data_IF_542702110923
#
_entry.id   IF_542702110923
#
_cell.length_a   1.000
_cell.length_b   1.000
_cell.length_c   1.000
_cell.angle_alpha   90.00
_cell.angle_beta   90.00
_cell.angle_gamma   90.00
#
_symmetry.space_group_name_H-M   'P 1'
#
loop_
_entity.id
_entity.type
_entity.pdbx_description
1 polymer ?
#
# COMPACT_ATOMS: atom_id res chain seq x y z
N UNK A 1 1.82 17.43 -20.45
CA UNK A 1 0.29 17.64 -19.51
C UNK A 1 -0.15 16.56 -18.85
N UNK A 2 -0.66 16.19 -20.33
CA UNK A 2 -1.74 14.90 -20.15
C UNK A 2 -1.11 13.74 -19.70
N UNK A 3 -0.10 13.28 -19.79
CA UNK A 3 0.42 11.92 -19.39
C UNK A 3 0.53 12.03 -17.52
N UNK A 4 1.00 13.89 -17.27
CA UNK A 4 1.62 13.75 -15.91
C UNK A 4 0.66 13.39 -14.86
N UNK A 5 -0.75 14.46 -15.80
CA UNK A 5 -2.37 14.35 -15.01
C UNK A 5 -2.54 12.45 -15.24
N UNK A 6 -2.58 11.51 -15.80
CA UNK A 6 -3.30 10.15 -16.18
C UNK A 6 -2.18 9.78 -15.48
N UNK A 7 -0.74 9.53 -15.23
CA UNK A 7 0.40 8.81 -13.98
C UNK A 7 -0.48 9.37 -12.35
N UNK A 8 -0.60 10.76 -12.45
CA UNK A 8 -0.41 11.01 -11.16
C UNK A 8 -2.01 11.11 -10.84
N UNK A 9 -2.76 10.52 -11.50
CA UNK A 9 -4.30 10.07 -10.97
C UNK A 9 -4.38 8.60 -10.90
N UNK A 10 -3.54 7.74 -11.42
CA UNK A 10 -3.58 6.29 -11.27
C UNK A 10 -2.63 5.99 -10.07
N UNK A 11 -1.93 7.00 -9.78
CA UNK A 11 -1.10 6.72 -8.25
C UNK A 11 -1.78 7.13 -7.18
N UNK A 12 -2.66 8.37 -7.12
CA UNK A 12 -2.79 8.90 -6.08
C UNK A 12 -4.20 7.77 -5.85
N UNK A 13 -4.97 7.10 -6.48
CA UNK A 13 -6.12 5.86 -6.90
C UNK A 13 -5.54 4.97 -5.89
N UNK A 14 -4.42 4.15 -5.70
CA UNK A 14 -3.44 3.36 -4.95
C UNK A 14 -3.38 4.16 -3.47
N UNK A 15 -2.91 5.16 -3.40
CA UNK A 15 -2.82 5.96 -2.09
C UNK A 15 -3.65 6.07 -1.30
N UNK A 16 -4.96 6.63 -1.93
CA UNK A 16 -6.16 6.75 -1.45
C UNK A 16 -7.16 5.56 -0.69
N UNK A 17 -7.10 4.19 -1.77
CA UNK A 17 -6.96 2.96 -0.88
C UNK A 17 -6.64 2.69 0.10
N UNK A 18 -4.63 2.64 0.13
CA UNK A 18 -4.53 2.62 0.86
C UNK A 18 -4.72 3.34 2.87
N UNK A 19 -4.88 4.86 2.50
CA UNK A 19 -5.28 5.62 3.76
C UNK A 19 -6.80 4.54 4.16
N UNK A 20 -7.61 4.63 3.17
CA UNK A 20 -9.15 3.72 3.30
C UNK A 20 -8.72 2.63 4.18
N UNK A 21 -7.71 1.33 3.79
CA UNK A 21 -7.22 0.35 4.95
C UNK A 21 -6.82 1.13 6.06
N UNK A 22 -6.17 2.06 6.47
CA UNK A 22 -5.93 2.34 7.53
C UNK A 22 -6.52 2.84 8.49
N UNK A 23 -7.67 3.63 8.16
CA UNK A 23 -8.57 4.37 8.71
C UNK A 23 -9.62 3.42 9.16
N UNK A 24 -10.33 2.73 7.98
CA UNK A 24 -11.22 1.73 8.64
C UNK A 24 -10.77 0.96 9.79
N UNK A 25 -9.20 0.61 9.82
CA UNK A 25 -8.61 -0.57 11.17
C UNK A 25 -8.78 0.34 12.14
N UNK A 26 -8.19 1.47 12.57
CA UNK A 26 -8.73 2.81 13.60
C UNK A 26 -9.83 2.77 13.81
N UNK A 27 -10.72 3.30 13.34
CA UNK A 27 -11.84 3.33 13.23
C UNK A 27 -13.00 2.33 13.50
N UNK A 28 -12.39 1.69 13.09
CA UNK A 28 -13.76 0.12 13.11
C UNK A 28 -14.53 0.11 12.57
N UNK A 29 -13.58 1.10 11.22
CA UNK A 29 -15.29 1.52 10.19
C UNK A 29 -14.95 0.56 9.08
N UNK A 30 -16.04 0.77 8.11
CA UNK A 30 -15.78 0.10 6.69
C UNK A 30 -15.01 1.06 5.85
N UNK A 31 -14.22 0.23 4.84
CA UNK A 31 -13.45 1.16 3.85
C UNK A 31 -13.59 2.07 3.28
N UNK A 32 -14.58 2.48 2.80
CA UNK A 32 -15.64 3.45 1.85
C UNK A 32 -15.57 4.26 2.91
N UNK A 33 -16.37 4.03 4.23
CA UNK A 33 -16.11 5.79 5.33
C UNK A 33 -14.42 6.22 5.71
N UNK A 34 -13.61 4.93 5.97
CA UNK A 34 -12.53 4.91 5.92
C UNK A 34 -11.49 6.23 4.63
N UNK A 35 -11.49 5.91 3.61
CA UNK A 35 -11.93 6.32 2.39
C UNK A 35 -11.89 7.66 2.36
N UNK A 36 -12.93 8.15 2.53
CA UNK A 36 -13.52 9.16 2.78
C UNK A 36 -13.74 10.81 3.79
N UNK A 37 -13.29 9.85 5.34
CA UNK A 37 -12.10 10.88 6.19
C UNK A 37 -11.07 10.63 5.50
N UNK A 38 -9.99 10.42 5.27
CA UNK A 38 -8.84 10.38 4.33
C UNK A 38 -8.90 11.42 3.44
N UNK A 39 -9.85 11.53 2.40
CA UNK A 39 -10.35 12.49 1.24
C UNK A 39 -10.80 13.75 2.24
N UNK A 40 -11.34 14.00 3.05
CA UNK A 40 -11.23 15.01 3.93
C UNK A 40 -10.06 15.90 4.31
N UNK A 41 -9.46 15.00 5.09
CA UNK A 41 -8.19 15.33 5.68
C UNK A 41 -7.46 15.60 4.63
N UNK A 42 -7.17 14.83 3.35
CA UNK A 42 -5.90 14.96 2.64
C UNK A 42 -5.96 16.79 1.53
N UNK A 43 -7.61 16.78 1.36
CA UNK A 43 -8.26 17.93 1.00
C UNK A 43 -7.78 19.27 1.19
N UNK A 44 -8.72 18.97 2.70
CA UNK A 44 -7.95 20.23 3.68
C UNK A 44 -6.19 20.39 3.61
N UNK A 45 -6.09 19.66 4.18
CA UNK A 45 -4.28 19.78 4.23
C UNK A 45 -3.82 19.72 2.20
N UNK A 46 -3.98 19.99 1.61
CA UNK A 46 -3.85 20.28 0.27
C UNK A 46 -3.68 21.55 -0.12
N UNK A 47 -5.08 21.52 -0.22
CA UNK A 47 -5.72 23.52 -0.25
C UNK A 47 -5.18 24.52 1.09
N UNK A 48 -4.98 24.00 1.92
CA UNK A 48 -3.95 24.87 3.14
C UNK A 48 -2.28 24.87 3.02
N UNK A 49 -1.66 23.73 2.60
CA UNK A 49 -0.73 23.75 3.35
C UNK A 49 0.10 24.19 2.22
N UNK A 50 0.52 24.40 1.14
CA UNK A 50 1.52 25.03 0.32
C UNK A 50 2.69 24.22 -0.12
N UNK A 51 3.46 24.82 -1.14
CA UNK A 51 4.95 23.67 -1.52
C UNK A 51 5.96 23.57 -0.17
N UNK A 52 5.94 24.47 0.59
CA UNK A 52 7.02 24.57 1.85
C UNK A 52 6.36 23.77 2.68
N UNK A 53 5.06 24.00 3.03
CA UNK A 53 4.51 22.90 4.37
C UNK A 53 4.57 21.64 4.16
N UNK A 54 4.37 21.12 2.91
CA UNK A 54 4.02 19.74 2.43
C UNK A 54 5.57 19.36 2.50
N UNK A 55 6.85 20.23 2.18
CA UNK A 55 8.21 19.45 2.32
C UNK A 55 8.50 18.91 3.59
N UNK A 56 8.00 19.92 4.80
CA UNK A 56 8.40 20.13 6.38
C UNK A 56 7.45 18.64 6.94
N UNK A 57 6.13 18.63 6.41
CA UNK A 57 5.48 17.68 6.85
C UNK A 57 6.12 16.15 6.92
N UNK A 58 6.50 16.13 5.07
CA UNK A 58 6.94 14.88 4.54
C UNK A 58 8.20 14.62 4.93
N UNK A 59 8.92 15.33 5.63
CA UNK A 59 10.35 14.69 6.50
C UNK A 59 10.13 14.37 7.66
N UNK A 60 8.21 14.67 8.71
CA UNK A 60 8.28 14.45 9.69
C UNK A 60 7.48 12.90 9.44
N UNK A 61 6.86 12.76 8.67
CA UNK A 61 6.33 11.78 8.46
C UNK A 61 7.04 10.80 7.56
N UNK A 62 8.31 10.75 7.14
CA UNK A 62 9.32 9.94 6.21
C UNK A 62 9.68 9.24 7.79
N UNK A 63 10.65 10.33 8.39
CA UNK A 63 10.72 10.24 10.13
C UNK A 63 10.04 8.71 10.54
N UNK A 64 8.45 8.90 10.83
CA UNK A 64 7.52 8.33 11.69
C UNK A 64 7.73 6.81 11.15
N UNK A 65 7.16 7.08 9.06
CA UNK A 65 7.16 6.17 8.24
C UNK A 65 8.41 5.10 8.60
N UNK A 66 9.61 5.35 8.73
CA UNK A 66 10.82 4.58 8.65
C UNK A 66 10.46 3.79 10.14
N UNK A 67 10.91 4.39 11.29
CA UNK A 67 10.47 3.78 12.74
C UNK A 67 8.96 3.05 12.39
N UNK A 68 8.42 3.43 12.39
CA UNK A 68 7.11 2.50 12.04
C UNK A 68 6.95 0.77 11.25
N UNK A 69 7.73 1.25 10.23
CA UNK A 69 7.83 -0.24 9.30
C UNK A 69 9.20 -0.71 9.97
N UNK A 70 10.42 -0.24 10.57
CA UNK A 70 11.33 -1.09 10.93
C UNK A 70 11.52 -1.71 12.49
N UNK A 71 10.89 -1.38 13.50
CA UNK A 71 10.23 -1.17 14.54
C UNK A 71 10.00 -2.66 14.92
N UNK A 72 8.51 -2.63 13.96
CA UNK A 72 7.67 -4.05 14.05
C UNK A 72 9.14 -5.40 13.08
N UNK A 73 9.41 -4.74 12.20
CA UNK A 73 10.41 -5.95 11.76
C UNK A 73 11.50 -6.55 12.59
N UNK A 74 12.00 -5.92 13.15
CA UNK A 74 12.89 -6.17 14.15
C UNK A 74 12.38 -6.97 15.34
N UNK A 75 11.27 -6.59 16.02
CA UNK A 75 11.01 -7.36 16.62
C UNK A 75 10.15 -8.72 16.48
N UNK A 76 9.42 -8.99 14.96
CA UNK A 76 9.11 -10.16 14.48
C UNK A 76 10.35 -10.90 14.13
N UNK A 77 11.13 -10.44 13.57
CA UNK A 77 12.48 -11.30 12.97
C UNK A 77 13.47 -11.78 14.34
N UNK A 78 12.91 -11.42 15.49
CA UNK A 78 13.84 -11.53 17.05
C UNK A 78 12.67 -12.67 17.01
N UNK A 79 11.57 -13.02 17.04
CA UNK A 79 10.17 -13.99 17.84
C UNK A 79 10.70 -15.17 16.84
N UNK A 80 11.01 -14.62 15.54
CA UNK A 80 10.89 -16.11 14.52
C UNK A 80 12.14 -16.41 14.13
N UNK A 81 13.57 -15.89 14.16
CA UNK A 81 14.45 -16.23 13.71
C UNK A 81 15.48 -16.47 14.84
N UNK A 82 15.28 -15.44 16.10
CA UNK A 82 16.65 -14.89 16.98
C UNK A 82 17.44 -14.05 16.57
N UNK A 83 17.35 -13.73 15.37
CA UNK A 83 17.88 -12.55 14.69
C UNK A 83 17.22 -11.21 14.99
N UNK A 84 17.94 -10.59 15.25
CA UNK A 84 17.41 -8.70 14.79
C UNK A 84 17.11 -8.06 13.95
N UNK A 85 18.27 -8.42 13.21
CA UNK A 85 18.08 -7.84 11.63
C UNK A 85 16.82 -8.77 10.69
N UNK A 86 16.30 -7.79 10.30
CA UNK A 86 15.06 -8.76 9.73
C UNK A 86 15.51 -9.60 7.72
N UNK A 87 16.56 -9.01 7.63
CA UNK A 87 17.20 -9.27 6.36
C UNK A 87 17.94 -10.71 6.84
N UNK A 88 19.09 -10.58 7.58
CA UNK A 88 19.54 -12.47 8.41
C UNK A 88 18.48 -12.89 9.09
N UNK A 89 17.55 -12.55 9.31
CA UNK A 89 16.12 -13.44 9.51
C UNK A 89 15.03 -14.27 8.50
N UNK A 90 15.25 -13.26 7.39
CA UNK A 90 14.89 -13.98 6.36
C UNK A 90 15.54 -15.29 5.46
N UNK A 91 17.26 -14.70 5.77
CA UNK A 91 18.00 -16.37 5.65
C UNK A 91 18.16 -16.62 6.69
N UNK A 92 17.47 -16.66 7.79
CA UNK A 92 17.49 -17.61 8.67
C UNK A 92 17.02 -18.75 8.97
N UNK A 93 17.72 -19.47 10.11
CA UNK A 93 16.87 -20.61 10.58
C UNK A 93 15.54 -20.06 11.19
N UNK A 94 14.49 -20.49 11.44
CA UNK A 94 13.50 -20.59 12.10
C UNK A 94 13.90 -20.89 13.38
N UNK A 95 13.69 -20.17 14.77
CA UNK A 95 13.53 -20.53 15.87
C UNK A 95 13.25 -21.91 16.38
N UNK A 96 12.17 -22.24 16.31
CA UNK A 96 11.26 -22.96 16.41
C UNK A 96 11.44 -25.09 16.10
N UNK A 97 11.78 -24.41 14.40
CA UNK A 97 11.61 -26.04 13.64
C UNK A 97 13.25 -25.83 13.46
N UNK A 98 13.71 -25.36 13.51
CA UNK A 98 15.55 -25.16 12.92
C UNK A 98 15.86 -25.40 11.20
N UNK A 99 14.66 -25.17 10.58
CA UNK A 99 14.63 -25.03 9.50
C UNK A 99 15.03 -23.73 8.91
N UNK A 100 15.32 -23.82 7.14
CA UNK A 100 15.32 -22.36 7.03
C UNK A 100 14.08 -21.82 6.73
N UNK A 101 13.70 -20.45 7.22
CA UNK A 101 12.22 -19.99 6.65
C UNK A 101 11.52 -19.96 5.70
N UNK A 102 12.42 -19.77 4.82
CA UNK A 102 11.77 -20.30 3.19
C UNK A 102 11.77 -21.31 2.80
N UNK A 103 12.65 -22.41 3.53
CA UNK A 103 12.20 -24.00 3.60
C UNK A 103 10.73 -24.11 3.74
N UNK A 104 10.69 -23.54 5.32
CA UNK A 104 9.04 -24.12 5.78
C UNK A 104 7.96 -23.28 5.33
N UNK A 105 8.33 -21.67 4.69
CA UNK A 105 7.27 -21.45 4.28
C UNK A 105 7.00 -22.09 2.89
N UNK A 106 7.94 -22.58 1.92
CA UNK A 106 7.52 -23.22 0.86
C UNK A 106 7.04 -24.46 0.94
N UNK A 107 7.19 -25.51 2.40
CA UNK A 107 6.51 -26.70 2.79
C UNK A 107 4.81 -26.30 3.49
N UNK A 108 4.74 -25.67 3.94
CA UNK A 108 3.59 -24.90 4.51
C UNK A 108 2.67 -24.26 3.36
N UNK A 109 3.56 -23.57 1.98
CA UNK A 109 2.23 -23.52 0.89
C UNK A 109 2.18 -24.69 0.25
N UNK A 110 2.96 -25.57 0.08
CA UNK A 110 3.26 -26.89 -0.63
C UNK A 110 1.79 -27.84 0.19
N UNK A 111 1.73 -27.89 1.33
CA UNK A 111 0.27 -28.38 2.33
C UNK A 111 -0.75 -28.28 2.05
N UNK A 112 -0.66 -26.73 1.87
CA UNK A 112 -2.06 -25.82 1.30
C UNK A 112 -2.64 -25.84 0.00
N UNK A 113 -1.69 -26.53 -0.88
CA UNK A 113 -1.52 -26.42 -2.23
C UNK A 113 -0.92 -25.52 -3.03
N UNK A 114 -0.98 -24.58 -2.94
CA UNK A 114 0.12 -23.28 -3.37
C UNK A 114 1.15 -23.58 -3.75
N UNK A 115 1.32 -23.07 -4.83
CA UNK A 115 2.81 -22.88 -5.42
C UNK A 115 3.38 -22.44 -4.28
N UNK A 116 4.75 -23.09 -4.29
CA UNK A 116 5.99 -22.69 -3.71
C UNK A 116 6.40 -21.18 -3.72
N UNK A 117 6.63 -20.76 -2.51
CA UNK A 117 7.18 -19.30 -2.28
C UNK A 117 7.86 -18.81 -3.20
N UNK A 118 8.83 -19.83 -3.00
CA UNK A 118 9.77 -19.32 -3.94
C UNK A 118 10.05 -19.96 -5.74
N UNK A 119 9.10 -20.46 -6.02
CA UNK A 119 8.70 -20.71 -7.27
C UNK A 119 8.36 -19.08 -7.95
N UNK A 120 9.56 -19.01 -8.68
CA UNK A 120 9.03 -17.69 -9.99
C UNK A 120 7.90 -17.88 -10.96
N UNK A 121 6.60 -17.71 -10.13
CA UNK A 121 5.24 -17.94 -11.18
C UNK A 121 5.43 -16.53 -12.38
N UNK A 122 6.02 -15.65 -12.71
CA UNK A 122 6.52 -14.87 -14.11
C UNK A 122 7.78 -15.32 -14.85
N UNK A 123 7.59 -15.49 -15.72
CA UNK A 123 8.91 -15.24 -17.28
C UNK A 123 9.90 -14.37 -16.85
N UNK A 124 11.06 -15.06 -16.45
CA UNK A 124 12.05 -13.84 -16.44
C UNK A 124 12.66 -12.53 -17.38
N UNK A 125 11.83 -12.61 -18.49
CA UNK A 125 11.60 -11.19 -19.19
C UNK A 125 10.17 -10.64 -18.58
N UNK A 126 9.33 -10.99 -18.34
CA UNK A 126 8.49 -10.08 -17.51
C UNK A 126 9.20 -9.84 -15.90
N UNK A 127 9.79 -10.32 -15.25
CA UNK A 127 10.59 -10.09 -14.11
C UNK A 127 11.10 -9.30 -14.21
N UNK A 128 12.04 -8.88 -15.43
CA UNK A 128 13.24 -8.16 -15.79
C UNK A 128 12.78 -6.48 -16.64
N UNK A 129 10.79 -7.03 -17.04
CA UNK A 129 10.55 -5.82 -18.00
C UNK A 129 9.69 -4.89 -16.96
N UNK A 130 9.33 -5.27 -15.49
CA UNK A 130 8.38 -5.15 -14.33
C UNK A 130 9.36 -4.49 -13.77
N UNK A 131 11.05 -5.07 -13.12
CA UNK A 131 11.61 -4.25 -12.67
C UNK A 131 12.35 -3.04 -13.30
N UNK A 132 12.69 -3.24 -14.49
CA UNK A 132 13.47 -2.57 -15.49
C UNK A 132 12.04 -1.16 -14.96
N UNK A 133 10.79 -1.43 -15.66
CA UNK A 133 9.43 -0.05 -15.98
C UNK A 133 9.54 0.33 -14.16
N UNK A 134 9.94 -0.51 -13.28
CA UNK A 134 9.49 0.35 -11.74
C UNK A 134 10.95 1.01 -11.65
N UNK A 135 11.91 0.93 -12.20
CA UNK A 135 13.64 1.58 -11.93
C UNK A 135 13.44 2.66 -12.50
N UNK A 136 12.97 2.61 -13.77
CA UNK A 136 12.73 3.94 -14.75
C UNK A 136 11.49 4.68 -14.50
N UNK A 137 10.22 3.95 -14.19
CA UNK A 137 9.31 4.84 -13.91
C UNK A 137 9.46 5.64 -12.78
N UNK A 138 10.18 5.56 -11.64
CA UNK A 138 10.29 6.20 -10.23
C UNK A 138 11.77 7.47 -10.85
N UNK A 139 12.95 6.94 -11.61
CA UNK A 139 13.23 8.42 -12.25
C UNK A 139 12.59 9.23 -13.07
N UNK A 140 11.57 9.13 -13.90
CA UNK A 140 11.00 9.55 -14.66
C UNK A 140 9.81 10.25 -13.77
N UNK A 141 9.05 10.33 -12.41
CA UNK A 141 8.07 10.87 -11.85
C UNK A 141 8.39 12.75 -11.55
N UNK A 142 7.98 13.48 -12.14
CA UNK A 142 7.81 14.98 -12.06
C UNK A 142 8.27 15.32 -10.37
N UNK A 143 7.43 14.65 -9.59
CA UNK A 143 7.30 14.82 -8.22
C UNK A 143 8.16 14.73 -7.38
N UNK A 144 9.61 13.59 -7.84
CA UNK A 144 10.66 13.54 -7.39
C UNK A 144 11.77 14.43 -8.22
N UNK A 145 11.84 14.70 -9.25
CA UNK A 145 13.06 15.38 -10.10
C UNK A 145 13.00 16.60 -9.96
N UNK A 146 11.50 17.43 -9.52
CA UNK A 146 11.21 19.34 -9.11
C UNK A 146 11.65 19.16 -7.91
N UNK A 147 11.71 18.41 -7.07
CA UNK A 147 12.81 18.77 -5.62
C UNK A 147 13.95 18.39 -5.53
N UNK A 148 14.29 17.80 -6.14
CA UNK A 148 16.36 18.58 -6.92
C UNK A 148 16.48 19.83 -7.73
N UNK A 149 15.56 20.64 -7.96
CA UNK A 149 15.78 21.72 -8.58
C UNK A 149 15.66 23.07 -7.29
N UNK A 150 15.00 22.51 -6.42
CA UNK A 150 14.85 23.41 -5.11
C UNK A 150 15.88 23.54 -3.79
N UNK A 151 17.37 22.89 -4.25
CA UNK A 151 18.06 22.56 -3.87
C UNK A 151 19.11 24.23 -4.22
N UNK A 152 20.12 24.51 -3.64
CA UNK A 152 21.17 25.78 -4.13
C UNK A 152 22.16 25.54 -5.02
N UNK A 153 22.66 23.92 -4.34
CA UNK A 153 24.38 23.84 -4.66
C UNK A 153 24.11 21.96 -5.16
N UNK A 154 24.91 21.84 -6.63
CA UNK A 154 24.01 20.51 -7.04
C UNK A 154 25.24 19.51 -6.07
N UNK A 155 26.55 19.93 -5.45
CA UNK A 155 26.89 18.97 -4.14
C UNK A 155 26.05 18.27 -3.43
N UNK A 156 24.85 19.54 -2.67
CA UNK A 156 24.24 19.25 -1.77
C UNK A 156 22.97 18.29 -2.33
N UNK A 157 22.41 18.36 -3.83
CA UNK A 157 21.90 17.27 -4.16
C UNK A 157 21.77 16.23 -4.36
N UNK A 158 23.21 15.94 -4.74
CA UNK A 158 23.68 14.64 -5.13
C UNK A 158 24.23 14.15 -4.21
N UNK A 159 24.44 14.91 -2.40
CA UNK A 159 24.91 13.91 -1.36
C UNK A 159 23.04 13.59 -0.40
N UNK A 160 21.89 14.47 -0.87
CA UNK A 160 20.68 14.32 -0.53
C UNK A 160 20.13 12.78 -1.39
N UNK A 161 20.74 12.62 -2.88
CA UNK A 161 20.24 11.72 -3.09
C UNK A 161 21.29 10.18 -2.77
N UNK A 162 22.26 10.57 -1.88
CA UNK A 162 22.79 9.53 -1.38
C UNK A 162 22.23 8.82 -0.65
N UNK A 163 21.73 9.63 0.44
CA UNK A 163 21.20 9.54 1.86
C UNK A 163 19.76 8.75 1.55
N UNK A 164 19.26 9.34 0.19
CA UNK A 164 17.66 8.99 0.09
C UNK A 164 17.75 7.38 -0.73
N UNK A 165 19.14 6.91 -0.88
CA UNK A 165 19.20 5.42 -1.87
C UNK A 165 19.38 4.83 -0.58
N UNK A 166 20.15 5.22 0.60
CA UNK A 166 20.56 4.44 1.34
C UNK A 166 19.11 4.25 2.13
N UNK A 167 18.48 5.10 2.29
CA UNK A 167 17.08 4.92 3.43
C UNK A 167 16.10 3.69 2.65
N UNK A 168 16.36 4.13 1.04
CA UNK A 168 15.03 3.40 0.20
C UNK A 168 15.68 1.47 0.36
N UNK A 169 16.93 1.59 0.71
CA UNK A 169 17.72 0.07 0.27
C UNK A 169 17.47 -0.49 1.75
N UNK A 170 17.12 0.14 2.52
CA UNK A 170 16.68 -0.17 4.22
C UNK A 170 15.38 -1.04 4.22
N UNK A 171 14.93 0.27 3.30
CA UNK A 171 13.45 -0.37 3.40
C UNK A 171 12.62 -1.20 2.53
N UNK A 172 13.62 -1.35 1.10
CA UNK A 172 13.29 -2.11 -0.18
C UNK A 172 13.50 -3.65 0.79
N UNK A 173 14.78 -3.94 1.19
CA UNK A 173 15.43 -5.18 1.41
C UNK A 173 14.33 -5.56 2.71
N UNK A 174 13.74 -5.18 3.32
CA UNK A 174 13.23 -5.69 4.58
C UNK A 174 11.83 -5.71 4.03
N UNK A 175 11.27 -5.36 3.04
CA UNK A 175 9.73 -5.83 3.18
C UNK A 175 9.83 -7.43 1.97
N UNK A 176 10.83 -7.58 1.67
CA UNK A 176 10.81 -9.12 1.16
C UNK A 176 10.47 -10.49 2.86
N UNK A 177 11.37 -9.39 3.49
CA UNK A 177 11.08 -10.43 5.01
C UNK A 177 10.07 -10.25 5.53
N UNK A 178 9.47 -9.21 5.75
CA UNK A 178 8.82 -8.89 6.56
C UNK A 178 7.48 -9.87 5.54
N UNK A 179 7.24 -9.64 4.57
CA UNK A 179 6.12 -10.46 3.31
C UNK A 179 6.40 -12.20 4.08
N UNK A 180 7.25 -12.84 3.95
CA UNK A 180 8.01 -14.18 4.33
C UNK A 180 7.50 -14.65 6.02
N UNK A 181 7.49 -13.23 6.68
CA UNK A 181 7.00 -13.29 8.44
C UNK A 181 5.66 -13.45 8.64
N UNK A 182 4.96 -12.28 7.88
CA UNK A 182 3.58 -12.30 7.89
C UNK A 182 2.75 -13.55 7.06
N UNK A 183 3.04 -14.05 6.25
CA UNK A 183 2.30 -15.16 5.29
C UNK A 183 2.60 -16.06 6.66
N UNK A 184 3.83 -16.65 6.94
CA UNK A 184 4.15 -17.44 8.30
C UNK A 184 3.42 -18.05 9.37
N UNK A 185 2.92 -16.36 9.50
CA UNK A 185 2.49 -16.47 11.05
C UNK A 185 0.91 -16.17 11.10
N UNK A 186 0.44 -15.84 9.59
CA UNK A 186 -0.45 -16.06 9.51
C UNK A 186 -1.27 -17.24 9.25
N UNK A 187 -0.70 -17.85 8.35
CA UNK A 187 -0.75 -19.42 8.29
C UNK A 187 -1.37 -20.45 9.47
N UNK A 188 0.30 -19.81 9.95
CA UNK A 188 0.43 -20.86 11.43
C UNK A 188 -0.90 -20.47 12.65
N UNK A 189 -1.16 -19.14 12.65
CA UNK A 189 -2.56 -18.87 13.57
C UNK A 189 -3.37 -19.27 13.04
N UNK A 190 -4.14 -19.13 11.87
CA UNK A 190 -5.43 -19.40 11.20
C UNK A 190 -6.12 -20.83 10.52
N UNK A 191 -4.98 -21.51 10.04
CA UNK A 191 -5.49 -22.68 9.60
C UNK A 191 -5.75 -23.83 10.16
N UNK A 192 -6.41 -24.75 9.82
CA UNK A 192 -7.15 -25.73 10.97
C UNK A 192 -7.32 -25.10 12.57
N UNK A 193 -8.17 -23.93 12.54
CA UNK A 193 -7.67 -24.07 14.07
C UNK A 193 -10.00 -23.07 14.02
N UNK A 194 -10.26 -23.59 15.00
CA UNK A 194 -11.62 -22.99 15.37
C UNK A 194 -11.62 -21.76 15.34
N UNK A 195 -12.63 -20.82 14.63
CA UNK A 195 -13.62 -19.75 14.71
C UNK A 195 -13.54 -18.91 15.86
N UNK A 196 -13.99 -19.82 17.09
CA UNK A 196 -14.57 -19.50 18.05
C UNK A 196 -13.37 -18.92 19.40
N UNK A 197 -11.78 -19.80 19.03
CA UNK A 197 -10.32 -19.66 19.37
C UNK A 197 -9.88 -18.54 18.95
N UNK A 198 -10.57 -18.15 17.71
CA UNK A 198 -9.55 -16.70 16.84
C UNK A 198 -9.17 -15.43 17.72
N UNK A 199 -8.58 -15.31 17.61
CA UNK A 199 -7.63 -13.85 18.26
C UNK A 199 -8.46 -12.53 18.02
N UNK A 200 -7.86 -11.46 18.72
CA UNK A 200 -9.25 -10.47 18.64
C UNK A 200 -8.87 -9.95 17.60
N UNK A 201 -7.16 -9.83 16.85
CA UNK A 201 -7.40 -9.16 15.51
C UNK A 201 -8.11 -9.58 14.73
N UNK A 202 -8.53 -11.12 14.53
CA UNK A 202 -8.84 -11.46 13.75
C UNK A 202 -10.68 -10.95 13.07
N UNK A 203 -11.24 -11.37 14.36
CA UNK A 203 -12.51 -10.58 14.63
C UNK A 203 -12.45 -8.99 14.21
N UNK A 204 -11.50 -8.25 14.43
CA UNK A 204 -11.38 -6.62 14.04
C UNK A 204 -11.11 -6.51 12.72
N UNK A 205 -10.76 -7.14 12.34
CA UNK A 205 -10.56 -7.18 10.63
C UNK A 205 -11.62 -7.82 9.88
N UNK A 206 -12.33 -8.77 10.39
CA UNK A 206 -13.40 -8.98 9.72
C UNK A 206 -14.73 -7.67 9.60
N UNK A 207 -14.58 -7.16 10.89
CA UNK A 207 -15.70 -5.79 10.81
C UNK A 207 -15.53 -4.63 9.64
N UNK A 208 -13.97 -5.12 9.51
CA UNK A 208 -13.79 -3.52 7.88
C UNK A 208 -13.64 -4.46 7.20
N UNK A 209 -14.53 -5.70 6.86
CA UNK A 209 -14.66 -5.92 5.31
C UNK A 209 -13.22 -6.28 4.31
N UNK A 210 -12.12 -6.42 5.09
CA UNK A 210 -10.98 -7.08 4.64
C UNK A 210 -10.64 -8.35 5.16
N UNK A 211 -11.65 -9.07 5.97
CA UNK A 211 -11.32 -10.23 5.97
C UNK A 211 -12.35 -10.92 6.01
N UNK A 212 -13.05 -11.99 5.52
CA UNK A 212 -14.25 -12.77 5.89
C UNK A 212 -13.48 -14.44 5.65
N UNK A 213 -14.73 -15.03 6.31
CA UNK A 213 -14.62 -16.47 6.72
C UNK A 213 -16.25 -17.22 6.29
N UNK A 214 -16.17 -18.07 5.60
CA UNK A 214 -17.40 -18.67 5.05
C UNK A 214 -17.03 -20.29 5.58
N UNK A 215 -17.92 -20.64 6.68
CA UNK A 215 -17.74 -21.94 6.54
C UNK A 215 -18.32 -22.58 5.70
N UNK A 216 -18.19 -23.59 4.98
CA UNK A 216 -18.06 -24.66 3.59
C UNK A 216 -18.52 -25.86 4.13
N UNK A 217 -18.06 -26.62 5.01
CA UNK A 217 -18.08 -27.82 5.42
C UNK A 217 -18.80 -28.25 7.01
N UNK A 218 -19.36 -26.72 7.39
CA UNK A 218 -19.91 -26.76 8.71
C UNK A 218 -19.19 -27.26 9.70
N UNK A 219 -17.92 -27.69 9.68
CA UNK A 219 -17.03 -27.96 10.52
C UNK A 219 -16.56 -26.88 11.70
N UNK A 220 -16.94 -25.66 11.51
CA UNK A 220 -16.71 -24.64 12.59
C UNK A 220 -14.99 -24.29 12.55
N UNK A 221 -13.82 -24.97 11.84
CA UNK A 221 -12.71 -24.25 11.69
C UNK A 221 -12.66 -23.68 10.45
N UNK A 222 -11.02 -22.88 10.38
CA UNK A 222 -11.10 -22.02 9.16
C UNK A 222 -9.55 -22.76 8.53
N UNK A 223 -10.32 -23.17 7.06
CA UNK A 223 -9.41 -24.07 6.29
C UNK A 223 -8.84 -22.59 5.22
N UNK A 224 -7.52 -22.48 5.25
CA UNK A 224 -6.97 -21.53 4.71
C UNK A 224 -6.05 -22.21 3.49
N UNK A 225 -6.85 -22.82 2.15
CA UNK A 225 -5.97 -23.70 1.32
C UNK A 225 -6.31 -23.08 -0.15
N UNK A 226 -4.99 -23.40 -1.22
CA UNK A 226 -5.42 -22.55 -2.42
C UNK A 226 -7.09 -22.79 -3.23
N UNK A 227 -7.29 -21.61 -3.31
CA UNK A 227 -8.52 -20.96 -4.16
C UNK A 227 -8.83 -19.60 -3.84
N UNK A 228 -9.99 -19.09 -4.41
CA UNK A 228 -10.82 -18.27 -3.59
C UNK A 228 -11.92 -18.26 -2.82
N UNK A 229 -12.24 -18.10 -1.94
CA UNK A 229 -13.20 -18.04 -0.61
C UNK A 229 -14.49 -17.74 -1.50
N UNK A 230 -14.67 -16.62 -1.61
CA UNK A 230 -16.02 -16.21 -2.11
C UNK A 230 -15.36 -15.38 -3.57
N UNK A 231 -16.57 -14.99 -4.18
CA UNK A 231 -16.79 -14.41 -5.41
C UNK A 231 -16.40 -12.82 -5.20
N UNK A 232 -15.13 -12.02 -5.77
CA UNK A 232 -15.29 -10.70 -6.04
C UNK A 232 -14.66 -10.18 -3.90
N UNK A 233 -14.85 -9.06 -3.32
CA UNK A 233 -14.75 -8.21 -2.14
C UNK A 233 -16.11 -8.75 -1.09
N UNK A 234 -15.89 -9.01 0.02
CA UNK A 234 -16.98 -9.31 0.98
C UNK A 234 -17.71 -7.87 1.26
N UNK A 235 -18.99 -8.22 0.88
CA UNK A 235 -20.15 -6.99 1.23
C UNK A 235 -20.83 -7.74 2.64
N UNK A 236 -20.49 -7.24 3.45
CA UNK A 236 -21.48 -7.62 5.03
C UNK A 236 -22.66 -6.91 4.81
N UNK A 237 -23.45 -8.37 5.30
CA UNK A 237 -24.67 -7.64 5.73
C UNK A 237 -25.25 -6.67 6.93
N UNK A 238 -25.79 -5.86 6.53
CA UNK A 238 -25.60 -4.82 7.70
C UNK A 238 -27.39 -4.46 7.92
N UNK A 239 -27.71 -4.75 9.58
CA UNK A 239 -29.15 -4.41 9.62
C UNK A 239 -28.58 -3.02 10.76
N UNK A 240 -29.60 -2.27 10.25
CA UNK A 240 -29.56 -0.48 11.09
C UNK A 240 -28.03 -0.16 10.98
N UNK A 241 -27.16 -0.37 10.09
CA UNK A 241 -25.36 0.02 10.15
C UNK A 241 -24.64 -1.12 11.37
N UNK A 242 -25.68 -2.24 11.68
CA UNK A 242 -24.68 -2.79 12.05
C UNK A 242 -24.66 -4.32 11.26
N UNK A 243 -23.04 -4.98 11.49
CA UNK A 243 -23.24 -6.31 10.96
C UNK A 243 -23.87 -7.27 11.18
N UNK A 244 -24.40 -8.02 10.83
CA UNK A 244 -25.07 -9.14 10.99
C UNK A 244 -24.00 -10.30 11.37
N UNK A 245 -24.52 -10.87 12.35
CA UNK A 245 -23.49 -12.10 12.63
C UNK A 245 -24.33 -13.28 12.48
N UNK A 246 -23.00 -14.18 12.00
CA UNK A 246 -23.67 -15.84 11.37
C UNK A 246 -23.58 -16.52 12.67
N UNK A 247 -23.63 -18.00 12.63
CA UNK A 247 -24.11 -18.73 13.45
C UNK A 247 -23.01 -19.12 14.24
N UNK A 248 -21.71 -19.11 13.84
CA UNK A 248 -20.21 -18.70 14.83
C UNK A 248 -19.83 -17.51 15.63
N UNK A 249 -20.42 -16.94 15.32
CA UNK A 249 -19.91 -15.09 15.32
C UNK A 249 -19.43 -14.75 14.36
N UNK A 250 -19.00 -14.88 13.15
CA UNK A 250 -18.64 -14.31 11.78
C UNK A 250 -19.62 -12.77 11.30
N UNK A 251 -19.20 -12.22 10.76
CA UNK A 251 -19.42 -11.34 10.14
C UNK A 251 -20.25 -12.27 8.53
N UNK A 252 -21.57 -11.72 9.10
CA UNK A 252 -22.44 -12.51 7.67
C UNK A 252 -22.10 -11.25 6.49
N UNK A 253 -22.01 -12.54 5.01
CA UNK A 253 -21.41 -11.75 4.11
C UNK A 253 -22.61 -12.18 3.10
N UNK A 254 -22.92 -11.30 2.08
CA UNK A 254 -23.73 -11.25 0.94
C UNK A 254 -23.32 -12.31 -0.47
N UNK A 255 -21.63 -12.52 -0.48
CA UNK A 255 -21.36 -12.82 -1.59
C UNK A 255 -21.56 -14.48 -1.58
N UNK A 256 -21.69 -15.20 -2.96
CA UNK A 256 -21.20 -15.83 -3.36
C UNK A 256 -20.28 -16.72 -2.76
N UNK A 257 -20.26 -18.47 -2.40
CA UNK A 257 -18.98 -18.62 -1.97
C UNK A 257 -18.51 -19.96 -3.26
N UNK A 258 -17.13 -19.74 -3.64
CA UNK A 258 -16.81 -20.35 -4.65
C UNK A 258 -16.46 -22.00 -4.52
N UNK A 259 -17.27 -22.89 -4.77
CA UNK A 259 -17.39 -24.30 -5.02
C UNK A 259 -16.42 -24.98 -5.32
N UNK A 260 -15.99 -24.54 -6.29
CA UNK A 260 -14.24 -25.33 -6.76
C UNK A 260 -13.22 -25.79 -6.03
N UNK A 261 -12.65 -25.02 -4.37
CA UNK A 261 -11.80 -25.56 -3.75
C UNK A 261 -12.53 -25.39 -2.29
N UNK A 262 -11.27 -26.03 -1.69
CA UNK A 262 -11.81 -25.67 -0.05
C UNK A 262 -11.37 -24.70 1.11
N UNK A 263 -11.35 -23.31 -0.03
CA UNK A 263 -10.60 -22.54 0.88
C UNK A 263 -11.86 -21.75 1.89
N UNK A 264 -11.71 -21.50 2.80
CA UNK A 264 -13.22 -20.38 3.53
C UNK A 264 -12.89 -19.44 3.69
N UNK A 265 -11.23 -18.64 3.65
CA UNK A 265 -10.70 -17.65 4.12
C UNK A 265 -10.43 -16.81 3.12
N UNK A 266 -10.83 -15.29 3.24
CA UNK A 266 -10.47 -14.16 2.31
C UNK A 266 -10.08 -13.46 3.27
N UNK A 267 -8.80 -13.37 2.84
CA UNK A 267 -7.67 -11.79 3.50
C UNK A 267 -7.42 -10.90 1.98
N UNK A 268 -7.51 -9.76 2.49
CA UNK A 268 -7.69 -8.80 1.71
C UNK A 268 -5.76 -8.66 1.51
N UNK A 269 -5.18 -8.47 0.26
CA UNK A 269 -3.29 -8.91 0.37
C UNK A 269 -3.07 -6.99 0.69
N UNK A 270 -3.66 -6.17 0.86
CA UNK A 270 -3.85 -4.99 1.68
C UNK A 270 -3.62 -5.16 2.71
N UNK A 271 -3.68 -5.76 3.39
CA UNK A 271 -3.82 -6.07 5.07
C UNK A 271 -2.88 -6.66 5.58
N UNK A 272 -1.84 -7.45 4.71
CA UNK A 272 -1.35 -8.67 5.17
C UNK A 272 0.07 -7.73 5.91
N UNK A 273 0.90 -6.64 5.57
CA UNK A 273 1.52 -5.96 6.59
C UNK A 273 1.44 -5.38 7.85
N UNK A 274 -0.30 -4.73 7.94
CA UNK A 274 -0.80 -3.77 8.86
C UNK A 274 -1.11 -4.73 9.66
N UNK A 275 -1.32 -5.89 9.18
CA UNK A 275 -2.10 -6.57 10.11
C UNK A 275 -1.01 -7.48 10.94
N UNK A 276 0.16 -7.83 10.64
CA UNK A 276 1.71 -8.45 10.97
C UNK A 276 1.94 -8.19 12.05
N UNK A 277 1.68 -7.34 13.05
CA UNK A 277 2.14 -7.33 14.24
C UNK A 277 1.25 -7.18 15.14
N UNK A 278 -0.33 -7.65 14.70
CA UNK A 278 -1.18 -8.23 15.50
C UNK A 278 -1.26 -9.63 15.49
N UNK A 279 -0.69 -10.07 14.30
CA UNK A 279 -0.85 -11.82 13.86
C UNK A 279 0.02 -12.12 14.72
N UNK A 280 1.46 -11.52 15.18
CA UNK A 280 2.27 -11.60 15.65
C UNK A 280 2.77 -11.50 17.51
N UNK A 281 1.50 -10.80 17.49
CA UNK A 281 0.58 -10.49 19.33
C UNK A 281 2.23 -9.64 19.75
N UNK A 282 2.03 -8.35 18.85
CA UNK A 282 3.22 -7.64 19.58
C UNK A 282 2.35 -6.33 20.26
N UNK A 283 3.22 -5.93 21.37
CA UNK A 283 2.66 -4.95 22.33
C UNK A 283 1.68 -3.66 21.61
N UNK A 284 0.57 -3.15 22.05
CA UNK A 284 -0.08 -2.06 21.67
C UNK A 284 0.49 -0.68 21.09
N UNK A 285 1.69 -0.70 21.67
CA UNK A 285 2.15 0.45 21.18
C UNK A 285 2.93 0.28 19.80
N UNK A 286 3.72 -0.79 19.81
CA UNK A 286 4.34 -0.73 18.21
C UNK A 286 3.19 -1.00 16.98
N UNK A 287 1.91 -1.55 17.42
CA UNK A 287 0.70 -1.91 16.69
C UNK A 287 0.08 -0.24 16.26
N UNK A 288 0.26 0.90 17.11
CA UNK A 288 0.10 2.64 17.03
C UNK A 288 0.67 2.75 16.31
N UNK A 289 1.93 2.55 16.55
CA UNK A 289 2.99 3.07 15.72
C UNK A 289 3.24 2.48 14.11
N UNK A 290 2.59 1.44 13.91
CA UNK A 290 3.07 0.76 12.77
C UNK A 290 1.69 1.44 11.88
N UNK A 291 0.43 1.68 12.22
CA UNK A 291 -0.66 2.42 11.41
C UNK A 291 -0.50 3.70 11.71
N UNK A 292 -0.20 4.40 12.47
CA UNK A 292 0.45 5.60 12.67
C UNK A 292 1.21 5.88 11.28
N UNK A 293 2.35 5.34 11.06
CA UNK A 293 3.32 4.94 9.66
C UNK A 293 2.99 5.03 8.93
N UNK A 294 1.70 3.74 8.71
CA UNK A 294 1.15 3.60 7.34
C UNK A 294 0.15 5.22 6.78
N UNK A 295 -0.80 5.54 7.77
CA UNK A 295 -1.63 7.04 7.75
C UNK A 295 -0.14 7.94 7.41
N UNK A 296 0.82 7.91 7.89
CA UNK A 296 1.74 8.79 7.36
C UNK A 296 2.80 8.64 6.07
N UNK A 297 2.53 7.23 5.53
CA UNK A 297 2.87 6.81 4.35
C UNK A 297 2.17 7.62 2.85
N UNK A 298 0.61 7.19 3.03
CA UNK A 298 -0.26 7.08 2.31
C UNK A 298 -0.40 8.65 2.14
N UNK A 299 -0.88 9.37 3.59
CA UNK A 299 -0.92 10.83 3.31
C UNK A 299 0.30 11.62 2.28
N UNK A 300 0.97 11.11 2.95
CA UNK A 300 2.62 11.72 2.37
C UNK A 300 2.59 11.90 0.93
N UNK A 301 2.30 10.91 0.31
CA UNK A 301 2.11 10.68 -0.62
C UNK A 301 1.40 11.25 -1.76
N UNK A 302 0.32 11.17 -1.29
CA UNK A 302 -1.51 11.61 -1.64
C UNK A 302 -1.09 13.37 -1.91
N UNK A 303 -0.65 13.83 -0.68
CA UNK A 303 -0.78 15.28 -0.90
C UNK A 303 0.24 15.91 -1.52
N UNK A 304 1.59 15.40 -2.13
CA UNK A 304 2.63 15.29 -2.94
C UNK A 304 2.00 15.04 -4.22
N UNK A 305 1.12 14.36 -4.63
CA UNK A 305 0.64 14.11 -6.03
C UNK A 305 -0.26 15.02 -6.35
N UNK A 306 -1.51 15.51 -5.90
CA UNK A 306 -2.41 16.04 -5.84
C UNK A 306 -2.33 17.91 -5.79
N UNK A 307 -0.84 18.29 -5.39
CA UNK A 307 -0.14 19.23 -5.69
C UNK A 307 0.08 18.80 -6.93
N UNK A 308 1.22 18.01 -7.61
CA UNK A 308 1.42 18.05 -8.66
C UNK A 308 0.22 17.94 -9.19
N UNK A 309 -0.73 17.61 -9.66
CA UNK A 309 -1.87 17.79 -10.34
C UNK A 309 -2.64 18.87 -10.80
N UNK A 310 -2.55 19.95 -9.18
CA UNK A 310 -3.13 21.06 -9.02
C UNK A 310 -2.35 22.14 -10.22
N UNK A 311 -0.95 21.82 -9.67
CA UNK A 311 -0.04 22.82 -10.51
C UNK A 311 -0.23 22.20 -11.98
N UNK A 312 0.06 21.06 -12.42
CA UNK A 312 -0.09 20.60 -13.97
C UNK A 312 -1.33 21.05 -14.68
N UNK A 313 -2.53 21.37 -13.72
CA UNK A 313 -3.96 22.27 -14.40
C UNK A 313 -3.74 23.85 -14.50
N UNK A 314 -3.42 24.15 -12.77
CA UNK A 314 -3.45 25.37 -13.08
C UNK A 314 -2.34 26.52 -14.11
N UNK A 315 -0.84 25.63 -13.87
CA UNK A 315 -0.10 26.31 -14.54
C UNK A 315 0.39 25.85 -15.63
N UNK A 316 0.86 25.07 -16.16
CA UNK A 316 1.05 24.35 -17.32
C UNK A 316 -0.47 24.13 -18.65
N UNK A 317 -1.36 23.36 -18.27
CA UNK A 317 -2.18 23.85 -18.80
C UNK A 317 -3.18 24.60 -19.14
N UNK A 318 -3.73 25.49 -17.67
CA UNK A 318 -4.51 26.66 -17.91
C UNK A 318 -3.86 28.29 -18.18
N UNK A 319 -2.51 28.07 -17.23
CA UNK A 319 -1.71 29.32 -17.86
C UNK A 319 -0.78 29.03 -18.30
N UNK A 320 -0.42 28.08 -19.26
CA UNK A 320 0.87 27.89 -19.86
C UNK A 320 0.02 28.11 -21.77
N UNK A 321 -1.21 27.10 -21.85
CA UNK A 321 -1.70 26.57 -22.72
C UNK A 321 -3.06 27.41 -23.10
N UNK A 322 -3.96 27.82 -22.40
CA UNK A 322 -5.55 28.48 -22.38
C UNK A 322 -5.33 29.52 -22.37
N UNK A 323 -5.09 30.14 -21.36
CA UNK A 323 -5.41 31.57 -20.67
C UNK A 323 -3.72 32.08 -20.06
N UNK A 324 -2.94 32.24 -21.05
CA UNK A 324 -1.52 32.78 -20.90
C UNK A 324 -1.59 34.06 -19.61
N UNK A 325 -2.48 34.88 -19.66
CA UNK A 325 -3.08 36.22 -18.73
C UNK A 325 -3.72 36.24 -17.81
N UNK A 326 -3.73 34.85 -17.14
CA UNK A 326 -4.25 34.75 -15.67
C UNK A 326 -4.14 35.43 -14.78
N UNK A 327 -4.56 36.47 -14.15
CA UNK A 327 -4.31 36.72 -12.76
C UNK A 327 -4.04 35.69 -11.81
N UNK A 328 -3.29 36.20 -11.01
CA UNK A 328 -2.70 35.32 -9.51
C UNK A 328 -3.63 34.67 -9.05
N UNK A 329 -4.70 35.31 -8.52
CA UNK A 329 -6.01 35.22 -8.00
C UNK A 329 -6.83 33.65 -8.82
N UNK A 330 -7.01 34.35 -10.14
CA UNK A 330 -7.39 33.16 -10.92
C UNK A 330 -6.61 31.92 -11.22
N UNK A 331 -5.66 32.29 -11.12
CA UNK A 331 -4.67 30.36 -11.28
C UNK A 331 -4.84 29.75 -9.77
N UNK A 332 -4.89 30.36 -8.48
CA UNK A 332 -4.74 29.90 -7.33
C UNK A 332 -5.95 29.46 -6.99
N UNK A 333 -7.10 29.91 -7.92
CA UNK A 333 -8.74 29.05 -8.04
C UNK A 333 -8.53 28.00 -8.87
N UNK A 334 -7.97 27.88 -9.75
CA UNK A 334 -7.61 26.70 -10.73
C UNK A 334 -6.71 25.62 -10.22
N UNK A 335 -5.91 26.25 -9.33
CA UNK A 335 -5.12 25.13 -8.80
C UNK A 335 -5.90 24.45 -7.60
N UNK A 336 -6.71 25.12 -6.83
CA UNK A 336 -7.78 24.04 -5.70
C UNK A 336 -8.96 24.07 -6.57
N UNK A 337 -9.54 23.74 -7.72
CA UNK A 337 -10.36 23.29 -8.61
C UNK A 337 -10.00 22.46 -8.94
N UNK A 338 -8.50 21.81 -9.09
CA UNK A 338 -8.02 20.80 -9.82
C UNK A 338 -7.56 20.33 -8.59
N UNK A 339 -7.18 20.40 -7.24
CA UNK A 339 -7.00 19.31 -6.37
C UNK A 339 -8.39 19.09 -5.82
N UNK A 340 -9.42 19.88 -5.78
CA UNK A 340 -10.90 19.19 -5.41
C UNK A 340 -11.45 17.94 -6.32
N UNK A 341 -11.15 18.50 -7.64
CA UNK A 341 -11.91 17.30 -9.18
C UNK A 341 -10.52 16.28 -8.32
N UNK A 342 -9.02 15.96 -8.26
CA UNK A 342 -8.25 15.18 -7.99
C UNK A 342 -8.84 14.40 -7.13
N UNK A 343 -9.02 14.88 -5.89
CA UNK A 343 -9.42 13.93 -4.46
C UNK A 343 -10.54 13.44 -4.68
N UNK A 344 -11.86 13.55 -5.49
CA UNK A 344 -12.94 13.07 -5.46
C UNK A 344 -12.86 12.02 -6.64
N UNK A 345 -11.86 12.07 -7.63
CA UNK A 345 -11.30 11.00 -8.56
C UNK A 345 -10.48 9.91 -7.98
N UNK A 346 -9.56 10.64 -6.76
CA UNK A 346 -8.99 9.59 -6.17
C UNK A 346 -9.80 8.96 -4.78
N UNK A 347 -10.81 9.59 -4.95
CA UNK A 347 -11.99 8.98 -3.83
C UNK A 347 -12.27 8.05 -4.81
N UNK A 348 -12.99 8.33 -5.70
CA UNK A 348 -13.53 7.11 -6.45
C UNK A 348 -13.04 6.07 -6.45
N UNK A 349 -11.82 6.27 -7.21
CA UNK A 349 -11.01 4.77 -7.53
C UNK A 349 -10.40 4.42 -6.04
N UNK A 350 -10.15 5.16 -5.19
CA UNK A 350 -9.85 4.53 -3.49
C UNK A 350 -10.81 3.55 -3.04
N UNK A 351 -12.44 3.44 -3.11
CA UNK A 351 -13.47 3.16 -2.89
C UNK A 351 -13.79 1.90 -3.83
N UNK A 352 -13.09 2.11 -5.30
CA UNK A 352 -13.59 0.88 -6.23
C UNK A 352 -12.13 1.09 -6.82
N UNK A 353 -11.39 0.82 -6.07
CA UNK A 353 -9.73 0.10 -6.96
C UNK A 353 -9.80 -0.81 -7.84
N UNK A 354 -9.18 -1.03 -9.47
CA UNK A 354 -8.83 -1.33 -10.57
C UNK A 354 -8.22 -2.80 -9.99
N UNK A 355 -7.86 -2.82 -9.11
CA UNK A 355 -7.01 -3.89 -8.46
C UNK A 355 -6.22 -3.62 -7.04
N UNK A 356 -5.38 -4.80 -6.10
CA UNK A 356 -4.88 -4.21 -5.19
C UNK A 356 -3.88 -3.29 -5.27
N UNK A 357 -3.87 -2.19 -4.08
CA UNK A 357 -2.76 -0.96 -4.39
C UNK A 357 -1.22 -1.19 -4.85
N UNK A 358 -0.54 -2.10 -4.32
CA UNK A 358 0.80 -2.26 -5.42
C UNK A 358 0.69 -2.39 -7.23
N UNK A 359 -0.49 -3.23 -7.22
CA UNK A 359 -0.24 -2.70 -8.80
C UNK A 359 -1.01 -2.19 -9.35
N UNK A 360 -1.88 -0.93 -9.06
CA UNK A 360 -2.39 0.19 -9.48
C UNK A 360 -1.05 1.56 -9.24
N UNK A 361 -0.12 1.00 -8.66
CA UNK A 361 0.78 1.92 -8.35
C UNK A 361 2.23 1.44 -9.57
N UNK A 362 2.09 0.19 -9.65
CA UNK A 362 3.16 -0.19 -10.77
C UNK A 362 2.69 -0.15 -12.09
N UNK A 363 1.42 0.45 -12.22
CA UNK A 363 0.58 0.73 -13.53
C UNK A 363 1.29 2.10 -13.63
N UNK A 364 1.17 2.77 -12.73
CA UNK A 364 1.52 4.40 -12.80
C UNK A 364 2.79 4.46 -13.06
N UNK A 365 3.97 3.27 -12.35
CA UNK A 365 5.45 3.46 -13.01
C UNK A 365 5.59 2.96 -14.32
N UNK A 366 4.75 2.14 -14.58
CA UNK A 366 4.34 1.48 -15.81
C UNK A 366 4.48 2.92 -17.14
N UNK A 367 3.36 3.27 -17.09
CA UNK A 367 3.45 4.92 -17.54
C UNK A 367 4.42 5.78 -17.86
N UNK A 368 4.71 6.34 -16.57
CA UNK A 368 5.60 7.24 -16.16
C UNK A 368 7.21 6.53 -16.99
N UNK A 369 7.34 5.47 -17.03
CA UNK A 369 8.27 4.93 -17.71
C UNK A 369 8.40 4.73 -18.94
N UNK A 370 6.98 4.78 -19.65
CA UNK A 370 6.85 4.74 -21.03
C UNK A 370 6.79 6.18 -21.76
N UNK A 371 6.63 6.91 -20.32
CA UNK A 371 6.51 8.29 -21.41
C UNK A 371 7.21 9.51 -20.74
N UNK A 372 7.76 9.60 -19.42
CA UNK A 372 8.81 10.28 -19.15
C UNK A 372 10.03 10.43 -19.55
N UNK A 373 10.48 9.11 -19.33
CA UNK A 373 11.70 8.39 -18.89
C UNK A 373 12.48 8.69 -20.58
N UNK A 374 11.98 7.89 -21.83
CA UNK A 374 12.58 8.44 -23.18
C UNK A 374 12.28 10.07 -23.58
N UNK A 375 11.83 10.85 -23.56
CA UNK A 375 11.33 12.03 -23.57
C UNK A 375 12.73 12.43 -22.40
N UNK A 376 13.38 12.49 -21.50
CA UNK A 376 14.50 13.15 -20.28
C UNK A 376 15.21 12.54 -21.05
N UNK A 377 15.63 11.08 -21.51
CA UNK A 377 16.91 10.54 -21.94
C UNK A 377 17.24 11.27 -23.02
N UNK A 378 16.30 11.55 -23.87
CA UNK A 378 16.39 12.13 -25.03
C UNK A 378 17.16 13.87 -24.93
N UNK A 379 15.68 14.01 -24.15
CA UNK A 379 15.96 15.67 -23.73
C UNK A 379 17.73 16.02 -23.48
N UNK A 380 18.20 15.06 -22.68
CA UNK A 380 19.47 14.96 -21.76
C UNK A 380 20.92 14.54 -22.85
N UNK A 381 20.21 13.67 -23.79
CA UNK A 381 21.49 12.84 -24.28
C UNK A 381 21.41 13.32 -25.95
N UNK A 382 20.62 13.42 -26.70
CA UNK A 382 20.33 14.15 -27.92
C UNK A 382 20.43 15.23 -27.93
N UNK A 383 21.38 15.87 -29.06
CA UNK A 383 21.40 17.11 -29.17
C UNK A 383 20.35 17.78 -30.30
N UNK A 384 19.38 16.75 -30.99
CA UNK A 384 17.95 17.45 -31.83
C UNK A 384 17.38 17.98 -31.49
N UNK A 385 17.16 17.10 -30.16
CA UNK A 385 15.70 17.97 -29.14
C UNK A 385 16.18 19.18 -28.73
#
# INVERSE_FOLDING_TARGET
VVCAIIVSFTYVAGQMRGVGVVFSRFLEVDINIGVLIGMAIVFFYAVLGGMKGITYTQVAQYCVLIFAYMVPAFFISMAITGNVIPQLGFIGKDADSGMYLLDKLDQLHTELGFAEYTSGEKSMIDVFAITFALMVGTAGLPHVIVRFFTVPRVKDARVSAGWALLFIAILYTTAPAIAAFARTNLIQTVNDKEYAEMPTWFKKWEETALLAWVDKNEDGKIQYVKGAAIVGKPTQIKENGVAVRGAHGEVAISNETVADNGNELYIDRDIMVLANPEIANLPAWVIALVAAGGLAAALSTAAGLLLVISTAISRDLIKMQIKPDISERGELLWARIGAAFAVLVAGYFGINPPGFVAATVALAFGLAAASFFPAIILGIFDKRM
#
